data_IF_321375366953
#
_entry.id   IF_321375366953
#
_cell.length_a   1.000
_cell.length_b   1.000
_cell.length_c   1.000
_cell.angle_alpha   90.00
_cell.angle_beta   90.00
_cell.angle_gamma   90.00
#
_symmetry.space_group_name_H-M   'P 1'
#
loop_
_entity.id
_entity.type
_entity.pdbx_description
1 polymer ?
#
# COMPACT_ATOMS: atom_id res chain seq x y z
N UNK A 1 -87.65 -4.30 -24.54
CA UNK A 1 -88.06 -2.90 -24.34
C UNK A 1 -86.82 -2.16 -25.03
N UNK A 2 -86.94 -1.10 -26.15
CA UNK A 2 -85.29 -0.76 -26.79
C UNK A 2 -84.74 0.31 -25.88
N UNK A 3 -83.61 0.95 -26.09
CA UNK A 3 -82.96 1.71 -26.50
C UNK A 3 -81.69 1.89 -26.19
N UNK A 4 -80.61 1.74 -27.01
CA UNK A 4 -79.75 2.39 -27.80
C UNK A 4 -79.14 3.57 -27.16
N UNK A 5 -78.10 3.70 -27.24
CA UNK A 5 -77.40 5.05 -26.94
C UNK A 5 -75.94 4.58 -27.32
N UNK A 6 -75.40 4.38 -28.62
CA UNK A 6 -73.60 5.17 -28.97
C UNK A 6 -73.12 6.15 -28.46
N UNK A 7 -72.18 6.02 -27.78
CA UNK A 7 -71.46 7.29 -28.08
C UNK A 7 -70.51 7.13 -27.10
N UNK A 8 -68.93 6.84 -27.12
CA UNK A 8 -67.63 6.65 -26.47
C UNK A 8 -66.71 6.40 -26.99
N UNK A 9 -66.78 6.55 -28.75
CA UNK A 9 -65.39 6.32 -29.25
C UNK A 9 -64.35 7.41 -29.48
N UNK A 10 -64.51 8.71 -29.03
CA UNK A 10 -64.04 9.57 -29.60
C UNK A 10 -63.05 10.57 -28.35
N UNK A 11 -62.95 9.76 -27.26
CA UNK A 11 -62.64 10.44 -25.98
C UNK A 11 -60.73 9.75 -25.86
N UNK A 12 -60.75 8.35 -26.70
CA UNK A 12 -59.33 7.88 -26.31
C UNK A 12 -58.05 8.11 -27.58
N UNK A 13 -58.11 8.94 -28.42
CA UNK A 13 -57.24 9.63 -29.28
C UNK A 13 -56.66 10.29 -28.97
N UNK A 14 -56.54 11.22 -27.71
CA UNK A 14 -56.05 12.54 -27.02
C UNK A 14 -55.12 12.42 -26.29
N UNK A 15 -55.17 11.73 -25.72
CA UNK A 15 -54.25 11.15 -24.27
C UNK A 15 -53.00 10.28 -25.03
N UNK A 16 -52.20 9.85 -26.19
CA UNK A 16 -51.39 9.47 -26.21
C UNK A 16 -50.34 10.48 -27.23
N UNK A 17 -50.79 11.60 -27.55
CA UNK A 17 -49.92 12.75 -28.01
C UNK A 17 -48.92 13.64 -27.20
N UNK A 18 -49.17 13.32 -25.77
CA UNK A 18 -48.47 14.13 -25.24
C UNK A 18 -47.34 13.12 -24.08
N UNK A 19 -46.87 11.93 -24.36
CA UNK A 19 -45.73 10.81 -23.91
C UNK A 19 -44.51 11.27 -24.94
N UNK A 20 -44.75 12.26 -25.49
CA UNK A 20 -43.24 12.01 -26.75
C UNK A 20 -42.45 13.63 -26.35
N UNK A 21 -42.95 14.30 -25.51
CA UNK A 21 -41.78 15.52 -24.71
C UNK A 21 -41.15 14.69 -24.28
N UNK A 22 -39.50 14.72 -24.79
CA UNK A 22 -38.46 14.06 -24.36
C UNK A 22 -38.27 14.82 -23.39
N UNK A 23 -37.95 14.39 -22.34
CA UNK A 23 -37.40 14.96 -20.80
C UNK A 23 -35.96 15.19 -21.63
N UNK A 24 -35.60 16.95 -21.27
CA UNK A 24 -34.26 17.14 -21.51
C UNK A 24 -33.30 16.65 -20.70
N UNK A 25 -32.67 15.59 -21.28
CA UNK A 25 -31.44 14.83 -21.57
C UNK A 25 -30.69 15.81 -20.64
N UNK A 26 -30.42 16.29 -19.44
CA UNK A 26 -29.12 17.22 -18.76
C UNK A 26 -27.37 16.33 -19.37
N UNK A 27 -27.66 16.91 -20.77
CA UNK A 27 -26.33 16.46 -21.22
C UNK A 27 -25.47 16.87 -20.11
N UNK A 28 -24.37 16.41 -19.81
CA UNK A 28 -23.21 16.94 -19.30
C UNK A 28 -22.91 17.83 -19.72
N UNK A 29 -22.59 18.79 -19.85
CA UNK A 29 -22.68 20.43 -20.45
C UNK A 29 -20.86 19.82 -20.62
N UNK A 30 -19.87 19.62 -21.07
CA UNK A 30 -19.16 19.68 -21.13
C UNK A 30 -18.19 20.83 -21.31
N UNK A 31 -17.73 21.12 -19.75
CA UNK A 31 -17.44 22.13 -18.99
C UNK A 31 -16.19 22.61 -20.37
N UNK A 32 -16.06 23.96 -20.58
CA UNK A 32 -14.88 24.19 -21.23
C UNK A 32 -14.13 23.99 -20.57
N UNK A 33 -13.21 23.64 -21.30
CA UNK A 33 -11.76 23.49 -20.47
C UNK A 33 -11.03 25.12 -19.24
N UNK A 34 -11.09 24.95 -18.52
CA UNK A 34 -11.13 26.13 -17.88
C UNK A 34 -9.75 26.72 -17.43
N UNK A 35 -9.65 27.74 -18.18
CA UNK A 35 -8.27 28.51 -19.07
C UNK A 35 -7.51 28.91 -17.56
N UNK A 36 -6.85 28.26 -16.98
CA UNK A 36 -5.78 28.20 -15.81
C UNK A 36 -4.70 29.40 -15.86
N UNK A 37 -5.06 30.66 -16.03
CA UNK A 37 -4.10 31.55 -16.44
C UNK A 37 -3.07 32.04 -15.53
N UNK A 38 -3.28 31.78 -13.90
CA UNK A 38 -1.94 32.29 -13.21
C UNK A 38 -1.61 31.23 -12.11
N UNK A 39 -0.94 31.42 -11.49
CA UNK A 39 -0.58 30.32 -10.07
C UNK A 39 -1.25 30.13 -9.18
N UNK A 40 -2.17 31.25 -8.71
CA UNK A 40 -3.56 30.89 -7.73
C UNK A 40 -4.84 30.14 -8.63
N UNK A 41 -5.04 30.47 -9.82
CA UNK A 41 -5.90 29.23 -10.45
C UNK A 41 -5.55 28.13 -10.62
N UNK A 42 -4.30 28.07 -10.78
CA UNK A 42 -3.75 26.65 -11.02
C UNK A 42 -3.71 25.92 -9.91
N UNK A 43 -3.42 26.33 -8.99
CA UNK A 43 -3.33 25.84 -7.25
C UNK A 43 -5.02 25.78 -6.64
N UNK A 44 -5.74 26.42 -6.74
CA UNK A 44 -6.97 26.38 -6.23
C UNK A 44 -7.60 24.84 -7.42
N UNK A 45 -7.47 25.02 -8.25
CA UNK A 45 -7.64 23.86 -9.26
C UNK A 45 -7.40 22.62 -8.63
N UNK A 46 -5.94 22.19 -8.31
CA UNK A 46 -5.46 21.13 -7.72
C UNK A 46 -5.67 20.69 -6.73
N UNK A 47 -5.89 21.73 -5.51
CA UNK A 47 -6.73 21.40 -4.71
C UNK A 47 -7.95 21.00 -4.76
N UNK A 48 -9.01 21.21 -5.38
CA UNK A 48 -10.35 20.80 -5.65
C UNK A 48 -10.15 19.41 -6.46
N UNK A 49 -9.71 19.23 -6.96
CA UNK A 49 -8.82 18.06 -7.58
C UNK A 49 -8.73 16.37 -6.42
N UNK A 50 -7.49 17.18 -5.88
CA UNK A 50 -7.02 16.55 -5.02
C UNK A 50 -8.48 16.16 -3.87
N UNK A 51 -8.98 16.99 -3.11
CA UNK A 51 -10.39 16.97 -2.15
C UNK A 51 -11.29 15.79 -2.64
N UNK A 52 -11.68 15.70 -4.77
CA UNK A 52 -12.49 14.60 -5.48
C UNK A 52 -11.75 13.57 -5.91
N UNK A 53 -10.12 13.38 -4.69
CA UNK A 53 -9.76 12.50 -5.28
C UNK A 53 -9.17 11.88 -6.76
N UNK A 54 -9.24 13.24 -7.39
CA UNK A 54 -9.03 12.68 -9.13
C UNK A 54 -7.62 13.57 -8.83
N UNK A 55 -6.61 12.82 -9.10
CA UNK A 55 -4.98 12.50 -9.28
C UNK A 55 -4.67 12.89 -10.55
N UNK A 56 -4.93 12.60 -11.63
CA UNK A 56 -4.48 12.89 -12.77
C UNK A 56 -4.77 14.31 -13.07
N UNK A 57 -5.60 15.16 -12.75
CA UNK A 57 -6.56 16.37 -12.45
C UNK A 57 -5.64 17.38 -11.77
N UNK A 58 -5.15 17.01 -10.42
CA UNK A 58 -4.55 16.89 -9.32
C UNK A 58 -2.94 17.49 -9.98
N UNK A 59 -2.24 16.40 -10.55
CA UNK A 59 -0.75 16.24 -10.89
C UNK A 59 -0.70 17.55 -11.86
N UNK A 60 -1.88 17.43 -12.82
CA UNK A 60 -1.61 18.53 -14.18
C UNK A 60 -1.57 19.67 -13.45
N UNK A 61 -2.89 19.87 -12.93
CA UNK A 61 -2.43 21.38 -12.52
C UNK A 61 -1.24 21.99 -11.44
N UNK A 62 -1.22 20.97 -10.19
CA UNK A 62 -0.06 21.16 -9.55
C UNK A 62 1.45 21.01 -10.77
N UNK A 63 1.34 20.67 -11.83
CA UNK A 63 2.25 20.97 -13.13
C UNK A 63 2.23 22.50 -13.42
N UNK A 64 1.22 22.58 -13.74
CA UNK A 64 0.56 23.98 -14.06
C UNK A 64 1.06 25.15 -13.23
N UNK A 65 0.88 24.46 -11.37
CA UNK A 65 0.83 26.45 -10.80
C UNK A 65 2.42 26.20 -10.85
N UNK A 66 3.44 25.01 -10.95
CA UNK A 66 5.13 25.06 -11.07
C UNK A 66 5.29 25.94 -12.08
N UNK A 67 4.95 26.09 -13.08
CA UNK A 67 5.49 26.34 -14.45
C UNK A 67 5.06 28.33 -14.34
N UNK A 68 4.24 28.58 -13.03
CA UNK A 68 4.20 29.87 -13.22
C UNK A 68 5.55 30.68 -11.94
N UNK A 69 5.85 29.22 -11.20
CA UNK A 69 6.33 29.29 -10.05
C UNK A 69 7.52 27.98 -9.92
N UNK A 70 8.82 27.75 -10.61
CA UNK A 70 9.24 26.70 -10.43
C UNK A 70 9.99 26.05 -8.99
N UNK A 71 10.10 27.10 -8.32
CA UNK A 71 10.78 26.90 -6.97
C UNK A 71 10.02 26.67 -6.00
N UNK A 72 9.18 26.75 -5.82
CA UNK A 72 7.49 27.23 -4.59
C UNK A 72 7.87 25.25 -3.93
N UNK A 73 8.50 25.39 -3.37
CA UNK A 73 8.32 24.55 -2.36
C UNK A 73 7.39 23.90 -2.06
N UNK A 74 6.22 24.17 -1.61
CA UNK A 74 4.68 23.92 -0.76
C UNK A 74 4.03 22.91 -2.29
N UNK A 75 4.24 23.71 -3.74
CA UNK A 75 3.37 23.07 -4.89
C UNK A 75 4.43 21.85 -5.38
N UNK A 76 5.73 21.69 -4.96
CA UNK A 76 6.75 20.98 -5.57
C UNK A 76 6.37 19.48 -4.28
N UNK A 77 6.30 19.76 -3.12
CA UNK A 77 5.67 19.22 -1.94
C UNK A 77 4.30 18.21 -2.44
N UNK A 78 3.03 19.03 -2.44
CA UNK A 78 1.95 18.48 -3.07
C UNK A 78 2.33 17.85 -4.28
N UNK A 79 2.48 17.99 -5.50
CA UNK A 79 3.10 17.24 -6.65
C UNK A 79 3.57 15.88 -6.64
N UNK A 80 4.55 16.02 -5.75
CA UNK A 80 5.77 14.63 -5.31
C UNK A 80 4.68 13.68 -4.57
N UNK A 81 4.00 14.17 -3.54
CA UNK A 81 2.57 13.25 -2.86
C UNK A 81 1.58 12.65 -3.62
N UNK A 82 1.25 13.78 -4.94
CA UNK A 82 0.11 13.69 -5.56
C UNK A 82 0.88 12.08 -6.46
N UNK A 83 1.93 11.89 -7.24
CA UNK A 83 2.32 11.22 -8.39
C UNK A 83 2.69 10.50 -7.12
N UNK A 84 2.91 10.26 -6.01
CA UNK A 84 3.15 8.85 -5.06
C UNK A 84 2.19 8.50 -5.07
N UNK A 85 0.97 8.99 -4.48
CA UNK A 85 -0.74 8.71 -4.44
C UNK A 85 -0.84 7.83 -5.54
N UNK A 86 -0.42 8.67 -6.79
CA UNK A 86 -1.16 8.35 -7.89
C UNK A 86 -0.37 6.96 -8.64
N UNK A 87 0.78 6.37 -8.36
CA UNK A 87 2.23 5.47 -8.30
C UNK A 87 2.82 5.64 -9.22
N UNK A 88 2.68 7.23 -9.89
CA UNK A 88 3.99 7.92 -10.78
C UNK A 88 5.31 7.76 -9.91
N UNK A 89 6.07 7.17 -9.60
CA UNK A 89 6.42 7.00 -8.14
C UNK A 89 8.14 7.55 -8.99
N UNK A 90 8.65 7.12 -10.38
CA UNK A 90 9.67 7.35 -10.52
C UNK A 90 9.70 9.23 -10.94
N UNK A 91 8.84 9.84 -11.63
CA UNK A 91 8.77 10.91 -11.19
C UNK A 91 8.36 11.42 -10.70
N UNK A 92 7.79 11.10 -9.29
CA UNK A 92 8.02 12.00 -7.72
C UNK A 92 9.55 11.88 -7.48
N UNK A 93 10.45 11.09 -7.97
CA UNK A 93 11.91 11.59 -6.94
C UNK A 93 12.47 12.63 -7.77
N UNK A 94 12.58 13.00 -8.35
CA UNK A 94 12.99 14.70 -9.31
C UNK A 94 12.55 15.87 -8.02
N UNK A 95 11.32 15.39 -7.60
CA UNK A 95 11.06 16.34 -6.32
C UNK A 95 11.34 15.67 -4.60
N UNK A 96 11.27 14.43 -4.67
CA UNK A 96 11.84 14.12 -3.23
C UNK A 96 13.73 14.73 -3.38
N UNK A 97 14.39 14.43 -4.32
CA UNK A 97 15.59 14.86 -4.36
C UNK A 97 15.64 16.41 -3.96
N UNK A 98 14.99 17.33 -4.57
CA UNK A 98 14.87 18.66 -3.91
C UNK A 98 14.58 19.08 -3.06
N UNK A 99 13.14 17.93 -2.38
CA UNK A 99 12.85 18.38 -0.78
C UNK A 99 13.12 17.13 0.16
N UNK A 100 14.73 16.51 0.11
CA UNK A 100 15.07 15.22 1.20
C UNK A 100 15.54 16.07 2.65
N UNK A 101 15.91 17.90 1.89
CA UNK A 101 15.84 18.68 3.41
C UNK A 101 15.24 19.76 3.84
N UNK A 102 13.83 19.62 3.45
CA UNK A 102 13.02 20.14 3.94
C UNK A 102 12.05 19.89 4.64
N UNK A 103 12.38 20.37 6.03
CA UNK A 103 11.83 19.75 7.24
C UNK A 103 10.56 19.52 6.80
N UNK A 104 9.35 20.08 6.56
CA UNK A 104 7.69 19.42 6.62
C UNK A 104 8.00 18.44 5.89
N UNK A 105 8.71 17.77 4.88
CA UNK A 105 8.25 16.91 3.99
C UNK A 105 9.62 15.42 3.85
N UNK A 106 10.88 15.51 4.95
CA UNK A 106 12.07 15.29 4.89
C UNK A 106 11.91 13.91 5.10
N UNK A 107 10.48 13.40 5.14
CA UNK A 107 10.32 11.89 5.89
C UNK A 107 9.77 11.34 4.47
N UNK A 108 8.86 11.82 3.95
CA UNK A 108 8.74 11.37 2.49
C UNK A 108 9.26 11.32 1.39
N UNK A 109 9.91 12.61 1.16
CA UNK A 109 11.19 12.45 0.46
C UNK A 109 12.47 11.42 0.30
N UNK A 110 12.48 11.63 1.64
CA UNK A 110 13.85 10.62 1.81
C UNK A 110 13.75 9.25 1.64
N UNK A 111 12.39 8.73 2.32
CA UNK A 111 12.13 7.32 2.22
C UNK A 111 11.37 7.20 0.70
N UNK A 112 10.84 7.58 -0.12
CA UNK A 112 11.27 7.81 -1.27
C UNK A 112 12.18 7.50 -2.20
N UNK A 113 13.31 8.31 -1.74
CA UNK A 113 14.99 7.94 -2.39
C UNK A 113 15.06 6.69 -1.51
N UNK A 114 15.30 6.54 -0.31
CA UNK A 114 15.27 5.15 -0.03
C UNK A 114 15.49 4.28 -0.78
N UNK A 115 14.01 4.17 -1.12
CA UNK A 115 13.16 2.71 -1.84
C UNK A 115 14.00 2.92 -3.21
N UNK A 116 13.62 3.68 -3.59
CA UNK A 116 14.81 3.16 -4.82
C UNK A 116 15.86 3.10 -5.05
N UNK A 117 16.96 3.58 -4.22
CA UNK A 117 17.99 2.92 -3.54
C UNK A 117 18.44 1.58 -3.66
N UNK A 118 17.12 0.64 -2.50
CA UNK A 118 16.67 -0.31 -2.03
C UNK A 118 16.28 -0.96 -3.47
N UNK A 119 15.63 -0.69 -4.37
CA UNK A 119 14.81 -0.79 -6.03
C UNK A 119 16.67 -1.23 -6.56
N UNK A 120 17.39 -0.03 -6.87
CA UNK A 120 18.51 -0.24 -7.45
C UNK A 120 19.86 -1.13 -6.62
N UNK A 121 20.11 -1.68 -5.36
CA UNK A 121 20.91 -2.20 -4.86
C UNK A 121 21.56 -1.46 -4.49
N UNK A 122 21.43 0.19 -4.08
CA UNK A 122 22.13 1.18 -3.27
C UNK A 122 22.05 1.00 -1.82
N UNK A 123 22.35 0.13 -1.35
CA UNK A 123 22.14 -0.10 0.09
C UNK A 123 22.42 0.75 1.15
N UNK A 124 23.55 0.82 0.69
CA UNK A 124 24.54 2.17 1.91
C UNK A 124 23.62 3.48 1.56
N UNK A 125 23.70 3.93 0.31
CA UNK A 125 22.73 4.97 0.34
C UNK A 125 21.50 5.16 0.54
N UNK A 126 20.61 4.02 0.42
CA UNK A 126 19.06 3.91 1.15
C UNK A 126 19.13 4.09 2.77
N UNK A 127 20.31 3.03 3.50
CA UNK A 127 20.55 3.54 4.61
C UNK A 127 20.89 5.14 5.68
N UNK A 128 21.70 5.84 4.49
CA UNK A 128 21.76 7.07 4.98
C UNK A 128 20.52 7.83 4.69
N UNK A 129 19.88 7.70 3.27
CA UNK A 129 18.55 8.63 3.70
C UNK A 129 17.67 8.01 4.65
N UNK A 130 17.21 7.01 5.30
CA UNK A 130 16.56 6.46 6.09
C UNK A 130 17.19 7.16 7.82
N UNK A 131 18.06 7.65 7.93
CA UNK A 131 18.68 8.53 9.04
C UNK A 131 17.88 10.00 9.04
N UNK A 132 17.14 9.38 9.24
CA UNK A 132 15.92 10.92 9.69
C UNK A 132 15.75 11.03 11.61
N UNK A 133 15.40 12.26 11.28
CA UNK A 133 14.62 12.87 13.01
C UNK A 133 13.78 12.68 13.14
N UNK A 134 12.95 11.90 13.46
CA UNK A 134 11.74 10.76 13.38
C UNK A 134 11.01 11.67 14.77
N UNK A 135 9.85 12.46 14.21
CA UNK A 135 9.16 12.81 14.94
C UNK A 135 8.05 11.74 15.54
N UNK A 136 7.55 10.63 15.03
CA UNK A 136 6.16 9.36 15.18
C UNK A 136 7.13 8.36 15.64
N UNK A 137 6.14 7.96 16.15
CA UNK A 137 6.63 6.33 16.51
C UNK A 137 6.63 5.32 14.78
N UNK A 138 5.41 5.75 14.06
CA UNK A 138 4.83 5.08 12.97
C UNK A 138 6.33 4.94 12.09
N UNK A 139 6.93 6.81 11.90
CA UNK A 139 8.22 6.69 10.93
C UNK A 139 9.19 5.79 11.44
N UNK A 140 9.41 6.54 12.75
CA UNK A 140 11.10 5.00 13.18
C UNK A 140 10.88 3.61 13.32
N UNK A 141 9.44 3.16 13.42
CA UNK A 141 9.18 1.47 12.79
C UNK A 141 9.83 1.32 11.36
N UNK A 142 8.89 2.20 10.74
CA UNK A 142 9.09 2.37 9.02
C UNK A 142 10.72 2.26 8.74
N UNK A 143 11.25 3.43 9.23
CA UNK A 143 12.52 4.04 8.92
C UNK A 143 13.57 2.66 8.97
N UNK A 144 13.15 2.36 10.84
CA UNK A 144 14.08 1.32 11.26
C UNK A 144 14.18 -0.28 10.60
N UNK A 145 12.51 -0.63 9.83
CA UNK A 145 12.94 -2.07 9.37
C UNK A 145 12.97 -1.84 7.98
N UNK A 146 12.60 -0.82 7.25
CA UNK A 146 13.61 -0.62 6.19
C UNK A 146 15.14 -0.31 6.22
N UNK A 147 15.87 -0.15 7.06
CA UNK A 147 17.40 -0.44 7.51
C UNK A 147 17.23 -1.13 7.45
N UNK A 148 16.88 -2.26 8.33
CA UNK A 148 17.34 -4.02 8.82
C UNK A 148 17.19 -4.65 7.43
N UNK A 149 15.89 -4.17 5.95
CA UNK A 149 16.20 -4.78 5.02
C UNK A 149 17.58 -4.60 4.01
N UNK A 150 17.40 -3.08 3.81
CA UNK A 150 18.76 -2.62 3.33
C UNK A 150 19.99 -3.42 3.65
N UNK A 151 20.15 -3.60 5.25
CA UNK A 151 21.29 -4.25 5.48
C UNK A 151 21.32 -5.65 5.12
N UNK A 152 19.86 -6.23 5.16
CA UNK A 152 20.08 -7.59 5.08
C UNK A 152 20.47 -7.86 2.91
N UNK A 153 20.21 -6.75 2.58
CA UNK A 153 20.09 -6.54 1.00
C UNK A 153 21.80 -6.17 0.45
N UNK A 154 22.70 -5.82 2.04
CA UNK A 154 24.62 -5.61 1.44
C UNK A 154 24.97 -7.13 1.88
N UNK A 155 24.03 -7.65 2.60
CA UNK A 155 25.03 -9.23 2.87
C UNK A 155 24.92 -9.19 4.53
N UNK A 156 24.65 -8.44 5.33
CA UNK A 156 24.92 -8.04 6.67
C UNK A 156 23.31 -8.48 7.60
N UNK A 157 23.22 -9.75 7.53
CA UNK A 157 22.18 -10.19 8.20
C UNK A 157 22.34 -9.59 9.81
N UNK A 158 23.54 -9.20 10.15
CA UNK A 158 23.34 -9.29 11.92
C UNK A 158 23.46 -7.75 12.29
N UNK A 159 23.69 -6.62 11.56
CA UNK A 159 23.57 -5.66 11.12
C UNK A 159 21.63 -5.67 10.98
N UNK A 160 20.92 -5.95 10.76
CA UNK A 160 19.72 -6.19 10.36
C UNK A 160 18.58 -6.48 11.67
N UNK A 161 19.37 -7.68 11.84
CA UNK A 161 18.28 -8.41 13.36
C UNK A 161 19.09 -7.64 14.65
N UNK A 162 20.00 -7.11 14.76
CA UNK A 162 20.49 -6.02 15.61
C UNK A 162 19.59 -5.01 14.88
N UNK A 163 19.35 -4.50 14.29
CA UNK A 163 18.96 -3.00 13.81
C UNK A 163 17.12 -3.23 14.26
N UNK A 164 16.80 -4.56 14.17
CA UNK A 164 15.83 -4.37 14.69
C UNK A 164 15.18 -4.74 16.04
N UNK A 165 16.24 -5.84 17.20
CA UNK A 165 16.33 -5.63 18.62
C UNK A 165 16.03 -4.54 18.80
N UNK A 166 17.37 -3.78 18.31
CA UNK A 166 17.52 -2.31 19.26
C UNK A 166 15.98 -1.19 18.70
N UNK A 167 15.22 -1.45 17.84
CA UNK A 167 14.08 -0.56 17.41
C UNK A 167 13.17 -0.68 18.89
N UNK A 168 13.69 0.70 19.80
CA UNK A 168 12.51 1.08 20.80
C UNK A 168 11.28 1.88 20.71
N UNK A 169 10.16 1.39 21.15
CA UNK A 169 8.92 2.12 20.95
C UNK A 169 7.61 1.53 21.59
N UNK A 170 6.28 1.77 21.15
CA UNK A 170 5.00 1.16 21.98
C UNK A 170 5.35 -0.29 21.64
N UNK A 171 4.58 -0.92 22.83
CA UNK A 171 4.24 -2.38 22.70
C UNK A 171 3.50 -2.84 21.67
N UNK A 172 2.86 -1.76 20.38
CA UNK A 172 2.56 -2.55 19.06
C UNK A 172 3.45 -2.92 18.00
N UNK A 173 4.78 -2.46 18.38
CA UNK A 173 5.94 -2.83 17.60
C UNK A 173 6.03 -3.95 17.61
N UNK A 174 5.89 -4.82 18.52
CA UNK A 174 6.08 -6.25 19.13
C UNK A 174 5.92 -6.78 17.89
N UNK A 175 5.20 -7.00 17.08
CA UNK A 175 4.32 -7.79 16.14
C UNK A 175 5.09 -7.65 14.87
N UNK A 176 5.41 -6.81 14.77
CA UNK A 176 6.24 -6.00 12.95
C UNK A 176 7.53 -6.29 13.48
N UNK A 177 7.78 -5.96 14.51
CA UNK A 177 9.94 -6.41 14.80
C UNK A 177 9.76 -7.89 14.77
N UNK A 178 8.68 -8.71 15.44
CA UNK A 178 9.26 -10.10 15.02
C UNK A 178 8.77 -10.94 14.12
N UNK A 179 7.31 -10.34 13.38
CA UNK A 179 7.44 -11.19 11.70
C UNK A 179 8.65 -10.32 11.07
N UNK A 180 9.22 -9.54 11.08
CA UNK A 180 10.23 -8.80 10.26
C UNK A 180 11.76 -9.40 10.71
N UNK A 181 11.97 -9.97 12.06
CA UNK A 181 13.03 -10.58 12.21
C UNK A 181 12.75 -12.26 11.64
N UNK A 182 11.54 -12.60 11.97
CA UNK A 182 11.32 -13.85 11.14
C UNK A 182 12.00 -14.24 9.77
N UNK A 183 11.41 -12.98 9.19
CA UNK A 183 11.80 -12.86 7.60
C UNK A 183 13.02 -12.87 7.26
N UNK A 184 13.56 -11.56 7.44
CA UNK A 184 14.94 -12.14 7.42
C UNK A 184 15.66 -13.27 7.83
N UNK A 185 15.21 -13.89 9.45
CA UNK A 185 15.91 -14.80 8.78
C UNK A 185 15.92 -16.22 8.29
N UNK A 186 14.91 -16.45 7.97
CA UNK A 186 14.64 -17.12 6.96
C UNK A 186 15.32 -16.84 5.42
N UNK A 187 15.30 -15.34 5.04
CA UNK A 187 16.09 -15.05 3.84
C UNK A 187 17.06 -15.13 3.96
N UNK A 188 18.09 -15.25 5.24
CA UNK A 188 19.30 -15.45 5.79
C UNK A 188 19.96 -16.97 5.81
N UNK A 189 18.73 -17.71 5.29
CA UNK A 189 18.89 -19.31 5.57
C UNK A 189 19.44 -19.90 7.13
N UNK A 190 18.75 -18.68 8.27
CA UNK A 190 18.89 -18.89 9.82
C UNK A 190 18.02 -19.97 10.22
N UNK A 191 17.87 -21.22 9.91
CA UNK A 191 16.32 -21.76 9.51
C UNK A 191 15.77 -22.62 11.21
N UNK A 192 17.09 -22.57 12.18
CA UNK A 192 16.37 -22.67 13.83
C UNK A 192 15.82 -21.09 13.86
N UNK A 193 16.22 -20.35 14.05
CA UNK A 193 16.22 -18.99 14.43
C UNK A 193 14.60 -18.47 13.69
N UNK A 194 14.92 -18.80 12.06
CA UNK A 194 13.42 -18.56 12.03
C UNK A 194 12.37 -19.62 12.08
N UNK A 195 12.38 -20.77 12.42
CA UNK A 195 11.40 -21.73 13.07
C UNK A 195 11.26 -20.85 14.49
N UNK A 196 12.21 -20.32 15.36
CA UNK A 196 11.72 -20.35 16.21
C UNK A 196 11.05 -18.67 16.66
N UNK A 197 11.63 -17.51 15.46
CA UNK A 197 10.54 -16.24 15.69
C UNK A 197 9.15 -17.03 15.19
N UNK A 198 9.17 -17.53 13.78
CA UNK A 198 7.69 -17.62 13.22
C UNK A 198 6.75 -18.69 14.58
N UNK A 199 7.68 -19.59 14.90
CA UNK A 199 6.43 -20.27 16.01
C UNK A 199 5.61 -19.07 17.63
N UNK A 200 6.53 -18.69 17.95
CA UNK A 200 6.39 -17.47 18.50
C UNK A 200 5.34 -16.55 18.34
N UNK A 201 5.66 -16.02 17.14
CA UNK A 201 3.95 -15.17 16.57
C UNK A 201 3.02 -16.05 16.53
N UNK A 202 2.61 -17.56 16.03
CA UNK A 202 1.58 -18.27 15.65
C UNK A 202 1.01 -18.95 16.91
N UNK A 203 2.13 -19.09 17.99
CA UNK A 203 1.37 -19.36 19.53
C UNK A 203 1.36 -18.21 19.73
N UNK A 204 0.89 -17.11 19.36
CA UNK A 204 0.79 -16.20 20.26
C UNK A 204 -0.41 -14.96 19.92
N UNK A 205 -1.73 -16.08 20.21
CA UNK A 205 -3.28 -15.56 19.62
C UNK A 205 -3.31 -13.93 19.88
N UNK A 206 -2.88 -13.29 21.14
CA UNK A 206 -3.46 -12.55 21.70
C UNK A 206 -2.53 -11.39 20.49
N UNK A 207 -1.47 -11.95 20.17
CA UNK A 207 -0.51 -10.57 19.23
C UNK A 207 -1.12 -10.45 17.75
N UNK A 208 -2.07 -11.88 17.62
CA UNK A 208 -2.73 -12.07 16.62
C UNK A 208 -4.16 -11.22 16.45
N UNK A 209 -4.55 -11.36 17.48
CA UNK A 209 -6.09 -10.04 17.49
C UNK A 209 -5.60 -8.64 17.35
N UNK A 210 -4.39 -8.36 17.82
CA UNK A 210 -4.10 -6.64 17.94
C UNK A 210 -3.55 -6.55 16.59
N UNK A 211 -2.94 -7.29 15.60
CA UNK A 211 -2.60 -7.17 13.73
C UNK A 211 -2.83 -8.28 13.27
N UNK A 212 -3.93 -8.27 12.96
CA UNK A 212 -4.93 -10.12 12.32
C UNK A 212 -3.96 -9.99 10.86
N UNK A 213 -3.93 -9.50 10.13
CA UNK A 213 -3.42 -9.32 8.93
C UNK A 213 -1.81 -9.44 8.77
N UNK A 214 -0.84 -8.66 10.00
CA UNK A 214 0.39 -9.59 10.07
C UNK A 214 0.67 -10.70 10.41
N UNK A 215 0.00 -10.56 11.23
CA UNK A 215 -0.48 -12.35 11.44
C UNK A 215 -0.56 -13.42 10.62
N UNK A 216 -1.55 -13.11 9.88
CA UNK A 216 -2.20 -14.16 8.92
C UNK A 216 -0.89 -14.04 7.85
N UNK A 217 -0.04 -12.81 7.30
CA UNK A 217 1.44 -13.17 6.67
C UNK A 217 1.99 -14.12 7.31
N UNK A 218 2.35 -13.78 8.45
CA UNK A 218 3.40 -14.46 8.89
C UNK A 218 3.06 -15.84 8.96
N UNK A 219 1.88 -16.75 8.92
CA UNK A 219 1.31 -18.04 9.05
C UNK A 219 1.96 -18.40 7.88
N UNK A 220 1.11 -17.35 6.94
CA UNK A 220 1.78 -18.00 5.14
C UNK A 220 3.31 -18.15 5.26
N UNK A 221 3.96 -17.12 5.77
CA UNK A 221 5.66 -17.13 5.41
C UNK A 221 5.91 -18.51 6.21
N UNK A 222 5.52 -18.73 7.12
CA UNK A 222 5.82 -20.13 8.05
C UNK A 222 5.66 -21.11 7.30
N UNK A 223 4.48 -21.32 6.48
CA UNK A 223 3.65 -22.32 6.35
C UNK A 223 4.62 -22.87 5.09
N UNK A 224 4.95 -21.67 4.10
CA UNK A 224 6.20 -21.90 2.92
C UNK A 224 7.28 -21.90 3.28
N UNK A 225 7.73 -21.64 4.32
CA UNK A 225 8.73 -22.58 4.63
C UNK A 225 8.98 -23.28 5.33
N UNK A 226 8.21 -23.84 6.18
CA UNK A 226 8.19 -25.15 6.56
C UNK A 226 7.86 -26.52 4.91
N UNK A 227 7.18 -25.91 4.27
CA UNK A 227 6.67 -26.83 3.24
C UNK A 227 8.09 -26.97 2.22
N UNK A 228 8.66 -26.07 1.55
CA UNK A 228 9.99 -25.53 1.55
C UNK A 228 11.37 -26.55 1.73
N UNK A 229 11.05 -26.89 3.12
CA UNK A 229 12.08 -28.13 3.99
C UNK A 229 11.55 -29.59 4.03
N UNK A 230 10.15 -29.64 3.17
CA UNK A 230 9.53 -31.20 3.27
C UNK A 230 8.36 -31.53 4.37
N UNK A 231 8.67 -30.60 5.52
CA UNK A 231 7.54 -30.54 6.70
C UNK A 231 6.22 -29.98 6.46
N UNK A 232 5.55 -30.72 5.30
CA UNK A 232 4.65 -30.37 4.84
C UNK A 232 3.25 -30.89 6.04
N UNK A 233 3.24 -31.36 6.98
CA UNK A 233 2.41 -32.02 8.26
C UNK A 233 2.50 -30.73 8.85
N UNK A 234 3.24 -30.02 9.18
CA UNK A 234 3.09 -28.91 10.08
C UNK A 234 3.22 -27.64 9.13
N UNK A 235 3.12 -27.47 8.07
CA UNK A 235 2.86 -26.62 6.93
C UNK A 235 1.57 -26.36 7.35
N UNK A 236 0.98 -27.59 6.55
CA UNK A 236 -0.23 -27.62 6.75
C UNK A 236 -1.68 -27.09 8.23
N UNK A 237 -0.93 -27.70 9.41
CA UNK A 237 -1.41 -27.54 11.02
C UNK A 237 -1.08 -25.81 10.87
N UNK A 238 0.05 -25.13 10.40
CA UNK A 238 -0.29 -23.43 10.28
C UNK A 238 -1.05 -23.17 9.54
N UNK A 239 -1.54 -23.32 8.15
CA UNK A 239 -2.72 -22.94 7.41
C UNK A 239 -3.49 -23.43 7.99
N UNK A 240 -4.10 -24.54 8.91
CA UNK A 240 -5.07 -25.12 9.32
C UNK A 240 -5.55 -23.84 10.77
N UNK A 241 -4.44 -23.08 11.72
CA UNK A 241 -4.51 -22.12 12.73
C UNK A 241 -4.98 -21.22 11.96
N UNK A 242 -4.08 -20.62 10.68
CA UNK A 242 -4.56 -19.14 10.23
C UNK A 242 -6.46 -19.38 9.38
N UNK A 243 -6.85 -20.84 9.30
CA UNK A 243 -8.05 -20.62 8.75
C UNK A 243 -9.47 -20.52 9.81
N UNK A 244 -8.48 -21.03 10.75
CA UNK A 244 -9.66 -20.90 11.81
C UNK A 244 -9.55 -19.94 12.72
N UNK A 245 -8.44 -19.00 12.27
CA UNK A 245 -8.03 -17.67 12.89
C UNK A 245 -9.02 -16.46 12.18
N UNK A 246 -9.13 -17.05 10.89
CA UNK A 246 -10.15 -15.76 9.54
C UNK A 246 -10.24 -16.94 8.78
N UNK A 247 -11.47 -17.55 8.84
CA UNK A 247 -12.26 -18.18 7.33
C UNK A 247 -12.04 -17.70 6.03
N UNK A 248 -11.44 -18.70 5.46
CA UNK A 248 -12.06 -17.94 3.24
C UNK A 248 -11.28 -17.42 2.80
N UNK A 249 -10.03 -17.44 3.58
CA UNK A 249 -8.84 -15.81 2.85
C UNK A 249 -8.64 -16.93 1.86
N UNK A 250 -8.11 -16.24 0.89
CA UNK A 250 -8.20 -17.10 -0.64
C UNK A 250 -6.67 -17.40 -0.57
N UNK A 251 -5.61 -16.26 -0.12
CA UNK A 251 -3.80 -16.99 -0.55
C UNK A 251 -4.18 -18.04 0.64
N UNK A 252 -4.11 -18.16 1.82
CA UNK A 252 -4.05 -19.19 2.65
C UNK A 252 -4.77 -20.92 2.38
N UNK A 253 -5.82 -21.13 1.40
CA UNK A 253 -6.69 -21.86 0.62
C UNK A 253 -5.71 -21.89 -0.62
N UNK A 254 -5.58 -21.43 -1.33
CA UNK A 254 -4.60 -21.37 -2.66
C UNK A 254 -3.24 -22.31 -2.07
N UNK A 255 -2.55 -21.64 -0.93
CA UNK A 255 -1.38 -22.33 -0.79
C UNK A 255 -1.46 -23.63 0.30
N UNK A 256 -2.51 -23.95 0.69
CA UNK A 256 -2.92 -25.12 1.30
C UNK A 256 -2.93 -26.37 0.05
N UNK A 257 -3.92 -26.12 -0.96
CA UNK A 257 -3.78 -26.76 -1.82
C UNK A 257 -3.00 -27.23 -2.16
N UNK A 258 -1.72 -26.46 -2.90
CA UNK A 258 -0.42 -26.20 -3.63
C UNK A 258 0.66 -27.37 -2.63
N UNK A 259 0.32 -27.09 -1.08
CA UNK A 259 1.24 -27.87 -0.61
C UNK A 259 0.99 -29.22 -0.20
N UNK A 260 -0.69 -29.30 0.09
CA UNK A 260 -1.59 -30.37 -0.52
C UNK A 260 -0.94 -31.90 -1.38
N UNK A 261 -0.88 -31.00 -2.82
CA UNK A 261 -0.24 -31.30 -3.79
C UNK A 261 1.09 -31.89 -4.04
N UNK A 262 1.58 -31.04 -2.69
CA UNK A 262 2.68 -31.30 -3.21
C UNK A 262 3.92 -30.43 -4.60
N UNK A 263 3.24 -29.53 -5.45
CA UNK A 263 3.68 -28.46 -5.93
C UNK A 263 5.03 -27.80 -5.16
N UNK A 264 5.55 -27.62 -5.84
CA UNK A 264 7.18 -26.84 -5.78
C UNK A 264 6.63 -25.20 -5.03
N UNK A 265 6.81 -24.95 -3.60
CA UNK A 265 6.53 -23.70 -3.08
C UNK A 265 7.68 -23.15 -3.16
N UNK A 266 6.90 -21.69 -3.79
CA UNK A 266 8.23 -20.38 -3.46
C UNK A 266 8.72 -19.97 -2.14
N UNK A 267 9.57 -18.98 -1.65
CA UNK A 267 10.06 -18.27 -0.57
C UNK A 267 9.28 -17.07 -0.44
N UNK A 268 8.23 -17.03 0.91
CA UNK A 268 8.37 -15.71 1.17
C UNK A 268 8.74 -14.91 0.57
N UNK A 269 10.42 -14.41 0.96
CA UNK A 269 10.68 -13.22 0.46
C UNK A 269 11.92 -14.13 -0.50
N UNK A 270 11.95 -13.44 -1.91
CA UNK A 270 13.04 -14.02 -2.48
C UNK A 270 14.28 -12.97 -2.47
N UNK A 271 13.60 -11.54 -2.39
CA UNK A 271 15.20 -10.51 -2.75
C UNK A 271 14.81 -9.47 -1.21
N UNK A 272 15.76 -9.07 -1.20
CA UNK A 272 15.65 -7.71 -0.28
C UNK A 272 14.63 -6.95 -0.63
N UNK A 273 14.30 -6.37 -1.71
CA UNK A 273 13.03 -5.32 -2.43
C UNK A 273 11.47 -5.89 -1.89
N UNK A 274 11.22 -7.61 -1.74
CA UNK A 274 10.14 -8.02 -0.78
C UNK A 274 10.13 -7.76 0.24
N UNK A 275 11.02 -8.03 1.06
CA UNK A 275 10.93 -7.65 2.04
C UNK A 275 10.75 -5.91 2.67
N UNK A 276 11.71 -5.22 1.97
CA UNK A 276 11.10 -3.86 1.88
C UNK A 276 9.64 -3.38 1.61
N UNK A 277 9.51 -4.30 0.63
CA UNK A 277 7.86 -4.10 0.13
C UNK A 277 6.73 -4.26 1.35
N UNK A 278 6.90 -5.62 1.82
CA UNK A 278 6.19 -5.98 3.07
C UNK A 278 6.34 -5.44 4.36
N UNK A 279 7.24 -4.31 5.03
CA UNK A 279 7.50 -3.41 5.52
C UNK A 279 6.53 -2.54 5.34
N UNK A 280 6.44 -1.49 3.88
CA UNK A 280 4.84 -1.06 3.73
C UNK A 280 3.59 -1.72 3.67
N UNK A 281 3.28 -2.70 3.09
CA UNK A 281 2.29 -3.21 3.48
C UNK A 281 1.98 -3.53 4.38
N UNK A 282 2.68 -4.09 4.64
CA UNK A 282 1.94 -4.24 6.57
C UNK A 282 1.73 -3.23 7.72
N UNK A 283 2.50 -2.29 7.56
CA UNK A 283 2.50 -1.30 7.77
C UNK A 283 1.19 -0.27 7.24
N UNK A 284 0.84 -0.25 5.91
CA UNK A 284 0.11 0.53 5.51
C UNK A 284 -1.38 -0.62 5.69
N UNK A 285 -1.67 -1.66 5.46
CA UNK A 285 -2.97 -2.54 5.69
C UNK A 285 -3.10 -2.24 7.61
N UNK A 286 -1.79 -2.04 8.10
CA UNK A 286 -2.65 -1.43 10.01
C UNK A 286 -3.09 -0.08 10.21
N UNK A 287 -2.93 0.52 9.24
CA UNK A 287 -3.19 1.90 9.62
C UNK A 287 -4.82 1.96 8.46
N UNK A 288 -4.64 0.90 7.65
CA UNK A 288 -6.25 1.47 7.46
C UNK A 288 -7.47 1.02 8.35
N UNK A 289 -7.17 0.47 9.36
CA UNK A 289 -8.09 0.48 10.79
C UNK A 289 -8.21 1.18 11.28
N UNK A 290 -7.53 2.52 11.65
CA UNK A 290 -7.09 3.72 11.89
C UNK A 290 -7.62 5.18 11.48
N UNK A 291 -8.39 4.90 10.71
CA UNK A 291 -8.47 5.97 10.06
C UNK A 291 -7.61 7.13 8.82
N UNK A 292 -6.35 6.42 8.94
CA UNK A 292 -5.35 6.93 8.45
C UNK A 292 -4.85 6.79 6.46
N UNK A 293 -6.65 6.46 6.22
CA UNK A 293 -6.77 6.64 4.80
C UNK A 293 -5.81 7.07 3.69
N UNK A 294 -5.52 8.35 3.58
CA UNK A 294 -4.60 8.88 2.70
C UNK A 294 -3.30 8.40 2.65
N UNK A 295 -2.60 7.84 3.90
CA UNK A 295 -1.27 7.48 4.36
C UNK A 295 -0.83 5.75 3.71
N UNK A 296 -2.70 5.02 4.12
CA UNK A 296 -2.89 4.00 3.08
C UNK A 296 -2.17 3.79 2.02
N UNK A 297 -3.01 4.72 1.13
CA UNK A 297 -2.80 4.62 -0.26
C UNK A 297 -1.37 4.62 0.02
N UNK A 298 -0.65 6.27 0.06
CA UNK A 298 0.89 6.03 -0.17
C UNK A 298 1.88 4.49 0.40
N UNK A 299 1.66 4.32 1.40
CA UNK A 299 2.68 2.93 1.55
C UNK A 299 2.41 1.87 0.57
N UNK A 300 0.79 1.53 0.05
CA UNK A 300 0.44 0.46 -0.54
C UNK A 300 1.39 0.87 -1.72
N UNK A 301 1.28 2.40 -2.44
CA UNK A 301 1.78 2.45 -4.01
C UNK A 301 3.25 2.22 -4.03
N UNK A 302 3.79 2.91 -2.48
CA UNK A 302 5.54 2.84 -2.45
C UNK A 302 6.05 0.91 -2.51
N UNK A 303 5.19 0.47 -1.71
CA UNK A 303 5.42 -0.55 -1.90
C UNK A 303 5.52 -1.86 -3.44
N UNK A 304 4.06 -1.58 -4.01
CA UNK A 304 4.02 -1.56 -5.40
C UNK A 304 5.34 -1.02 -5.98
N UNK A 305 6.00 -0.16 -6.06
CA UNK A 305 6.93 0.47 -6.61
C UNK A 305 8.61 -0.44 -6.01
N UNK A 306 8.18 -0.97 -5.04
CA UNK A 306 9.77 -1.81 -4.86
C UNK A 306 9.21 -3.59 -5.60
N UNK A 307 7.46 -3.65 -5.89
CA UNK A 307 7.43 -5.25 -6.13
C UNK A 307 5.78 -5.01 -7.06
N UNK A 308 6.26 -4.34 -8.04
CA UNK A 308 4.52 -4.12 -9.14
C UNK A 308 4.22 -5.34 -9.42
N UNK A 309 4.63 -6.70 -8.61
CA UNK A 309 3.70 -7.65 -9.29
C UNK A 309 3.03 -8.19 -7.96
N UNK A 310 3.19 -7.60 -6.68
CA UNK A 310 2.35 -8.09 -5.38
C UNK A 310 1.03 -7.60 -5.38
N UNK A 311 0.13 -9.14 -5.55
CA UNK A 311 -1.54 -9.45 -5.54
C UNK A 311 -1.79 -8.57 -3.98
N UNK A 312 -1.00 -8.48 -3.48
CA UNK A 312 -1.53 -8.27 -1.74
C UNK A 312 -1.30 -6.60 -1.41
N UNK A 313 -0.83 -5.67 -2.63
CA UNK A 313 -0.80 -4.59 -2.91
C UNK A 313 -1.55 -3.95 -3.39
N UNK A 314 -2.31 -4.42 -4.48
CA UNK A 314 -3.33 -4.11 -5.51
C UNK A 314 -4.77 -4.33 -4.71
#
# INVERSE_FOLDING_TARGET
>A
MQLKGSTSRMALAALAAIMLSGTPGWAKQASEPVRINSFSGAFLAARVAEVDNDLDDAIAYYKRALAFDPDNQAMQQSLMLALLADGQFDDSLVYAEKLKTVAEVERFSRVALAIDDIRKGKYAEAQSMLKLALASDLDRLIAGLLTAWAQQGAGDTKAALKTIDDLRGPEWYTMFKSYHRALIAEAAGMTKEADEAFARIIDDVNSGTAAPDTWLRAAEAQARHLARRGDKAKAIDVLNKAEQFVAGRLMINQLRAKVEKGEKISAFIEKPTDGASEVLLDLGSALNRGGGEPFVRLYLRLALALRPDSDAAL
#
